data_IF_807892453156
#
_entry.id   IF_807892453156
#
_cell.length_a   1.000
_cell.length_b   1.000
_cell.length_c   1.000
_cell.angle_alpha   90.00
_cell.angle_beta   90.00
_cell.angle_gamma   90.00
#
_symmetry.space_group_name_H-M   'P 1'
#
loop_
_entity.id
_entity.type
_entity.pdbx_description
1 polymer ?
#
# COMPACT_ATOMS: atom_id res chain seq x y z
N UNK A 1 -5.21 0.73 28.37
CA UNK A 1 -4.20 2.11 28.63
C UNK A 1 -4.48 1.77 27.19
N UNK A 2 -4.75 3.13 26.33
CA UNK A 2 -5.64 4.57 26.85
C UNK A 2 -5.08 5.36 25.96
N UNK A 3 -5.52 6.07 24.63
CA UNK A 3 -5.94 6.24 23.80
C UNK A 3 -7.27 7.30 24.36
N UNK A 4 -6.22 8.09 25.45
CA UNK A 4 -6.76 9.65 25.33
C UNK A 4 -5.84 10.76 25.59
N UNK A 5 -6.18 11.61 24.59
CA UNK A 5 -5.16 12.77 24.42
C UNK A 5 -3.72 13.01 24.48
N UNK A 6 -3.73 13.08 22.89
CA UNK A 6 -2.72 14.32 22.50
C UNK A 6 -1.50 14.49 22.95
N UNK A 7 -0.58 13.44 22.90
CA UNK A 7 0.58 13.38 23.61
C UNK A 7 1.36 12.13 23.14
N UNK A 8 2.30 11.51 21.90
CA UNK A 8 2.99 10.71 22.21
C UNK A 8 3.60 9.93 22.62
N UNK A 9 3.51 9.47 23.69
CA UNK A 9 4.46 8.99 24.81
C UNK A 9 5.25 7.99 23.95
N UNK A 10 7.15 8.40 23.85
CA UNK A 10 8.03 7.47 22.97
C UNK A 10 7.90 6.37 24.03
N UNK A 11 8.17 5.10 23.19
CA UNK A 11 8.01 3.79 24.11
C UNK A 11 9.09 3.90 25.30
N UNK A 12 8.84 3.41 26.04
CA UNK A 12 9.71 3.17 27.61
C UNK A 12 10.51 2.54 27.05
N UNK A 13 10.50 1.14 26.31
CA UNK A 13 11.18 0.67 26.25
C UNK A 13 11.29 -0.65 24.63
N UNK A 14 11.70 -1.33 24.12
CA UNK A 14 11.78 -2.19 23.31
C UNK A 14 10.67 -3.09 22.84
N UNK A 15 10.22 -3.12 24.15
CA UNK A 15 9.02 -4.61 24.20
C UNK A 15 8.00 -4.01 24.00
N UNK A 16 7.73 -2.47 24.09
CA UNK A 16 6.34 -1.99 24.71
C UNK A 16 6.48 -1.13 23.19
N UNK A 17 7.89 -0.79 22.15
CA UNK A 17 7.98 -0.57 21.18
C UNK A 17 7.19 -1.73 19.85
N UNK A 18 7.32 -2.77 20.08
CA UNK A 18 7.33 -3.73 19.28
C UNK A 18 5.53 -4.73 19.81
N UNK A 19 5.21 -4.13 21.03
CA UNK A 19 3.90 -4.08 21.16
C UNK A 19 3.24 -3.25 20.35
N UNK A 20 3.28 -2.12 20.58
CA UNK A 20 2.70 -0.64 19.77
C UNK A 20 2.71 -1.03 18.63
N UNK A 21 3.82 -1.40 17.97
CA UNK A 21 4.20 -1.25 16.27
C UNK A 21 3.15 -2.53 15.34
N UNK A 22 2.93 -3.37 16.78
CA UNK A 22 2.12 -4.87 15.91
C UNK A 22 0.58 -4.24 16.17
N UNK A 23 -0.01 -3.35 17.12
CA UNK A 23 -1.39 -2.72 17.43
C UNK A 23 -1.20 -1.71 16.10
N UNK A 24 -0.65 -0.93 15.89
CA UNK A 24 -0.45 -0.38 14.66
C UNK A 24 -0.34 -0.64 13.46
N UNK A 25 0.36 -1.86 13.52
CA UNK A 25 0.12 -2.20 12.24
C UNK A 25 -1.46 -3.21 11.83
N UNK A 26 -2.01 -3.70 13.00
CA UNK A 26 -3.48 -4.18 13.06
C UNK A 26 -4.06 -3.19 12.67
N UNK A 27 -3.98 -1.70 13.20
CA UNK A 27 -4.37 -0.91 13.26
C UNK A 27 -4.79 -0.12 11.56
N UNK A 28 -3.47 -0.41 10.93
CA UNK A 28 -3.31 -0.16 9.55
C UNK A 28 -3.86 -1.13 8.06
N UNK A 29 -4.10 -2.19 8.77
CA UNK A 29 -4.60 -3.33 7.85
C UNK A 29 -6.10 -3.31 8.37
N UNK A 30 -6.51 -2.92 9.11
CA UNK A 30 -8.14 -2.42 9.35
C UNK A 30 -8.64 -1.57 8.25
N UNK A 31 -7.98 -0.28 8.71
CA UNK A 31 -8.21 0.81 7.71
C UNK A 31 -7.56 0.50 6.18
N UNK A 32 -6.76 -0.46 5.90
CA UNK A 32 -6.86 -0.77 4.55
C UNK A 32 -7.99 -1.22 3.73
N UNK A 33 -8.30 -2.46 4.75
CA UNK A 33 -9.31 -3.02 4.37
C UNK A 33 -10.86 -2.36 4.77
N UNK A 34 -11.01 -1.30 4.76
CA UNK A 34 -11.87 -0.52 5.23
C UNK A 34 -11.58 0.57 3.81
N UNK A 35 -10.76 1.03 3.44
CA UNK A 35 -10.59 1.76 2.16
C UNK A 35 -10.77 1.11 1.00
N UNK A 36 -10.35 -0.17 1.21
CA UNK A 36 -10.70 -0.89 -0.24
C UNK A 36 -12.19 -0.98 -0.14
N UNK A 37 -13.04 -0.97 0.69
CA UNK A 37 -14.32 -1.35 0.83
C UNK A 37 -15.03 0.00 0.37
N UNK A 38 -14.28 1.18 1.13
CA UNK A 38 -15.16 2.70 0.53
C UNK A 38 -14.55 2.40 -0.92
N UNK A 39 -13.79 2.30 -0.93
CA UNK A 39 -13.21 2.42 -2.78
C UNK A 39 -14.31 1.66 -3.83
N UNK A 40 -14.52 0.50 -3.35
CA UNK A 40 -15.24 -0.88 -4.20
C UNK A 40 -16.73 -0.40 -4.06
N UNK A 41 -17.53 0.26 -3.15
CA UNK A 41 -18.77 1.09 -2.68
C UNK A 41 -19.13 2.18 -3.41
N UNK A 42 -18.30 2.76 -4.03
CA UNK A 42 -18.33 4.38 -4.71
C UNK A 42 -18.13 5.20 -3.57
N UNK A 43 -17.74 5.31 -1.92
CA UNK A 43 -17.77 6.39 -1.23
C UNK A 43 -16.58 6.97 -1.31
N UNK A 44 -15.53 6.91 -2.09
CA UNK A 44 -14.17 7.59 -2.09
C UNK A 44 -14.50 8.11 -3.15
N UNK A 45 -14.17 9.82 -3.37
CA UNK A 45 -13.99 10.31 -4.51
C UNK A 45 -12.80 9.78 -5.50
N UNK A 46 -13.62 10.14 -6.94
CA UNK A 46 -11.96 10.23 -7.70
C UNK A 46 -10.46 10.72 -7.64
N UNK A 47 -10.96 11.74 -6.46
CA UNK A 47 -10.01 13.24 -6.31
C UNK A 47 -9.23 12.33 -5.20
N UNK A 48 -9.81 11.62 -4.51
CA UNK A 48 -9.05 10.90 -3.25
C UNK A 48 -8.66 9.56 -3.42
N UNK A 49 -8.54 9.41 -4.23
CA UNK A 49 -7.71 8.48 -4.74
C UNK A 49 -6.43 8.98 -5.80
N UNK A 50 -5.22 8.81 -5.23
CA UNK A 50 -3.93 9.06 -5.78
C UNK A 50 -3.52 8.07 -6.54
N UNK A 51 -3.41 8.01 -7.95
CA UNK A 51 -2.75 7.04 -8.66
C UNK A 51 -1.32 7.75 -8.83
N UNK A 52 -0.57 7.24 -9.69
CA UNK A 52 0.91 6.78 -9.82
C UNK A 52 1.35 8.77 -10.16
N UNK A 53 0.64 9.16 -10.63
CA UNK A 53 1.14 10.57 -11.13
C UNK A 53 0.92 11.59 -9.64
N UNK A 54 -0.10 11.10 -9.38
CA UNK A 54 -0.63 12.00 -8.42
C UNK A 54 0.53 12.14 -7.00
N UNK A 55 0.76 10.71 -6.94
CA UNK A 55 2.12 10.16 -6.06
C UNK A 55 3.08 11.73 -6.42
N UNK A 56 3.88 11.24 -7.52
CA UNK A 56 4.84 12.18 -8.20
C UNK A 56 4.36 13.65 -7.71
N UNK A 57 3.17 14.41 -7.74
CA UNK A 57 3.30 15.58 -7.58
C UNK A 57 2.98 15.80 -6.00
N UNK A 58 2.59 14.81 -5.48
CA UNK A 58 2.45 14.61 -3.83
C UNK A 58 4.19 15.09 -3.18
N UNK A 59 4.38 13.89 -4.00
CA UNK A 59 6.64 14.09 -3.58
C UNK A 59 7.05 15.61 -4.05
N UNK A 60 6.83 16.33 -5.37
CA UNK A 60 6.74 17.12 -5.75
C UNK A 60 6.57 18.72 -4.82
N UNK A 61 5.28 18.48 -4.51
CA UNK A 61 4.54 19.84 -3.61
C UNK A 61 5.61 19.84 -2.01
N UNK A 62 5.96 18.01 -1.53
CA UNK A 62 6.26 18.04 -0.56
C UNK A 62 8.11 18.62 -0.42
N UNK A 63 8.71 18.58 -1.71
CA UNK A 63 10.38 19.28 -2.13
C UNK A 63 10.04 20.39 -2.07
N UNK A 64 8.70 20.95 -2.57
CA UNK A 64 8.57 22.08 -2.69
C UNK A 64 8.39 23.07 -1.11
N UNK A 65 7.80 22.70 -0.50
CA UNK A 65 6.97 22.98 0.74
C UNK A 65 8.51 22.85 1.93
N UNK A 66 8.92 21.80 1.90
CA UNK A 66 10.28 21.44 2.46
C UNK A 66 12.11 22.09 1.89
N UNK A 67 11.73 22.90 0.63
CA UNK A 67 12.78 23.43 0.52
C UNK A 67 13.31 24.62 0.91
N UNK A 68 12.74 25.77 1.85
CA UNK A 68 12.55 26.54 2.51
C UNK A 68 13.48 25.81 4.10
N UNK A 69 13.41 25.05 4.68
CA UNK A 69 13.83 24.48 5.65
C UNK A 69 14.96 23.93 5.36
N UNK A 70 15.87 23.61 4.57
CA UNK A 70 17.19 23.26 4.04
C UNK A 70 17.02 21.42 3.31
N UNK A 71 17.90 21.06 3.05
CA UNK A 71 18.19 19.97 2.50
C UNK A 71 17.98 18.35 3.21
N UNK A 72 18.61 18.82 4.28
CA UNK A 72 18.41 17.31 5.66
C UNK A 72 16.84 17.44 5.79
N UNK A 73 16.12 18.40 5.76
CA UNK A 73 14.65 18.63 5.98
C UNK A 73 13.62 18.20 5.13
N UNK A 74 14.50 18.29 3.60
CA UNK A 74 13.76 17.54 2.33
C UNK A 74 13.72 16.05 2.53
N UNK A 75 15.36 15.76 2.91
CA UNK A 75 15.79 14.14 2.88
C UNK A 75 14.69 13.19 4.19
N UNK A 76 14.50 14.43 4.89
CA UNK A 76 13.64 13.16 5.88
C UNK A 76 12.47 13.32 5.82
N UNK A 77 11.85 14.22 5.42
CA UNK A 77 10.69 14.42 5.11
C UNK A 77 10.24 13.04 3.38
N UNK A 78 11.27 13.26 2.57
CA UNK A 78 11.06 11.79 1.16
C UNK A 78 10.99 10.71 2.20
N UNK A 79 12.26 10.69 3.22
CA UNK A 79 12.43 9.43 3.89
C UNK A 79 10.93 8.80 4.47
N UNK A 80 10.24 9.66 5.21
CA UNK A 80 8.93 9.37 5.16
C UNK A 80 8.29 9.49 4.82
N UNK A 81 7.73 9.95 3.37
CA UNK A 81 7.13 9.07 2.31
C UNK A 81 7.22 8.46 2.42
N UNK A 82 8.51 7.76 1.63
CA UNK A 82 9.01 6.26 0.98
C UNK A 82 8.84 5.10 2.33
N UNK A 83 9.20 5.31 3.79
CA UNK A 83 8.76 4.65 4.57
C UNK A 83 6.75 4.21 4.29
N UNK A 84 6.12 5.43 4.21
CA UNK A 84 4.96 4.89 4.15
C UNK A 84 4.38 4.13 2.82
N UNK A 85 5.19 4.66 1.83
CA UNK A 85 4.75 4.24 0.56
C UNK A 85 4.69 2.52 0.39
N UNK A 86 6.22 2.58 0.86
CA UNK A 86 6.96 1.05 1.03
C UNK A 86 6.05 0.08 1.72
N UNK A 87 5.82 1.01 3.31
CA UNK A 87 4.40 0.12 3.68
C UNK A 87 3.40 -0.21 3.39
N UNK A 88 2.78 0.44 2.54
CA UNK A 88 1.62 0.38 1.68
C UNK A 88 1.91 -0.78 0.88
N UNK A 89 2.53 -0.45 -0.12
CA UNK A 89 2.84 -1.57 -1.21
C UNK A 89 3.31 -2.93 -0.38
N UNK A 90 4.05 -3.04 0.41
CA UNK A 90 4.18 -4.53 1.08
C UNK A 90 3.05 -5.04 1.40
N UNK A 91 1.97 -4.16 2.35
CA UNK A 91 0.33 -4.38 2.31
C UNK A 91 -0.20 -5.24 0.88
N UNK A 92 -0.23 -4.41 -0.18
CA UNK A 92 -0.82 -4.68 -1.24
C UNK A 92 -0.31 -5.40 -1.99
N UNK A 93 1.01 -6.08 -2.12
CA UNK A 93 1.65 -6.84 -2.44
C UNK A 93 1.20 -8.48 -1.63
N UNK A 94 1.11 -8.52 -0.16
CA UNK A 94 0.29 -9.33 0.45
C UNK A 94 -1.04 -9.73 0.09
N UNK A 95 -1.71 -9.49 -0.59
CA UNK A 95 -3.16 -9.09 -1.04
C UNK A 95 -3.07 -10.18 -2.00
N UNK A 96 -4.28 -11.16 -2.37
CA UNK A 96 -4.78 -12.65 -3.14
C UNK A 96 -4.77 -11.97 -4.29
N UNK A 97 -3.73 -11.16 -4.92
CA UNK A 97 -4.05 -10.52 -6.08
C UNK A 97 -3.47 -11.26 -7.30
N UNK A 98 -3.81 -12.12 -8.38
CA UNK A 98 -3.10 -12.86 -8.79
C UNK A 98 -2.39 -12.15 -9.95
N UNK A 99 -0.54 -12.37 -10.02
CA UNK A 99 0.40 -11.02 -10.16
C UNK A 99 1.10 -10.31 -9.45
N UNK A 100 0.59 -10.62 -8.35
CA UNK A 100 1.46 -10.33 -7.10
C UNK A 100 1.81 -11.33 -6.20
N UNK A 101 3.02 -10.63 -5.51
CA UNK A 101 3.66 -11.69 -4.44
C UNK A 101 2.74 -12.92 -3.82
N UNK A 102 1.82 -12.05 -3.09
CA UNK A 102 0.43 -12.77 -2.03
C UNK A 102 -0.73 -13.53 -3.12
N UNK A 103 -0.53 -13.54 -4.14
CA UNK A 103 -1.44 -14.28 -5.36
C UNK A 103 -0.56 -15.62 -5.15
N UNK A 104 1.03 -15.56 -5.17
CA UNK A 104 1.87 -16.65 -4.97
C UNK A 104 1.68 -17.45 -4.21
N UNK A 105 1.80 -16.86 -2.46
CA UNK A 105 1.84 -16.78 -1.10
C UNK A 105 0.79 -17.82 -0.88
N UNK A 106 -0.19 -17.49 -1.80
CA UNK A 106 -2.16 -18.54 -1.67
C UNK A 106 -1.80 -19.56 -1.99
N UNK A 107 -1.16 -19.62 -3.62
CA UNK A 107 -1.14 -20.94 -4.08
C UNK A 107 0.09 -22.03 -3.11
N UNK A 108 1.13 -21.18 -2.69
CA UNK A 108 1.79 -22.46 -2.25
C UNK A 108 0.93 -22.81 -0.58
N UNK A 109 0.19 -21.48 0.16
CA UNK A 109 -0.55 -22.27 1.27
C UNK A 109 -1.56 -23.54 0.93
N UNK A 110 -2.54 -23.24 -0.28
CA UNK A 110 -2.88 -24.23 -0.99
C UNK A 110 -2.26 -25.57 -1.58
N UNK A 111 -1.28 -25.85 -1.61
CA UNK A 111 -0.09 -26.51 -1.96
C UNK A 111 0.64 -27.33 -1.05
N UNK A 112 0.77 -26.38 0.23
CA UNK A 112 0.70 -27.00 1.64
C UNK A 112 0.15 -28.02 2.67
N UNK A 113 -1.26 -26.82 2.33
CA UNK A 113 -2.58 -27.73 2.51
C UNK A 113 -2.90 -29.11 2.16
N UNK A 114 -2.95 -28.59 0.83
CA UNK A 114 -3.66 -29.79 -0.35
C UNK A 114 -2.23 -31.26 -0.61
N UNK A 115 -1.25 -30.90 -0.11
CA UNK A 115 -0.33 -31.95 -0.09
C UNK A 115 0.49 -31.88 -1.86
N UNK A 116 -0.04 -31.39 -2.80
CA UNK A 116 -0.09 -31.70 -4.23
C UNK A 116 0.28 -30.40 -4.49
N UNK A 117 1.44 -30.61 -5.83
CA UNK A 117 1.56 -29.05 -6.38
C UNK A 117 0.56 -28.87 -7.22
N UNK A 118 0.06 -27.48 -7.29
CA UNK A 118 -1.16 -26.94 -8.10
C UNK A 118 0.00 -27.25 -10.00
N UNK A 119 -0.76 -27.34 -10.55
CA UNK A 119 -0.07 -27.17 -11.99
C UNK A 119 -0.06 -26.19 -12.69
N UNK A 120 1.36 -26.10 -13.08
CA UNK A 120 2.62 -24.84 -12.92
C UNK A 120 1.75 -24.45 -14.20
N UNK A 121 1.45 -24.70 -15.24
CA UNK A 121 0.54 -24.41 -16.48
C UNK A 121 -0.51 -23.81 -16.09
N UNK A 122 -1.58 -23.91 -14.82
CA UNK A 122 -2.73 -23.57 -14.61
C UNK A 122 -2.23 -22.05 -13.95
N UNK A 123 -1.61 -22.20 -12.79
CA UNK A 123 -0.75 -20.90 -12.12
C UNK A 123 -0.22 -20.18 -13.27
N UNK A 124 0.55 -20.51 -14.41
CA UNK A 124 0.94 -19.50 -15.01
C UNK A 124 -0.07 -18.75 -15.41
N UNK A 125 -1.46 -19.10 -16.28
CA UNK A 125 -2.36 -18.65 -17.13
C UNK A 125 -3.16 -17.77 -15.89
N UNK A 126 -3.29 -18.36 -14.59
CA UNK A 126 -3.99 -17.20 -13.16
C UNK A 126 -3.06 -16.09 -13.22
N UNK A 127 -1.62 -16.33 -13.54
CA UNK A 127 -0.84 -15.09 -13.11
C UNK A 127 -1.10 -14.04 -14.36
N UNK A 128 -0.73 -14.66 -15.60
CA UNK A 128 -0.91 -14.21 -17.15
C UNK A 128 -2.16 -13.45 -17.14
N UNK A 129 -3.42 -14.28 -17.12
CA UNK A 129 -4.57 -13.01 -17.02
C UNK A 129 -5.02 -12.04 -16.03
N UNK A 130 -4.77 -12.30 -14.44
CA UNK A 130 -3.89 -11.16 -13.27
C UNK A 130 -3.22 -10.14 -14.09
N UNK A 131 -2.19 -10.83 -14.42
CA UNK A 131 -1.25 -9.28 -15.02
C UNK A 131 -2.30 -8.50 -16.47
N UNK A 132 -2.86 -9.27 -17.01
CA UNK A 132 -3.26 -8.85 -18.20
C UNK A 132 -4.26 -7.62 -18.16
N UNK A 133 -5.31 -8.24 -16.79
CA UNK A 133 -5.95 -7.35 -16.28
C UNK A 133 -5.50 -5.87 -15.55
N UNK A 134 -4.26 -6.49 -14.92
CA UNK A 134 -3.61 -5.53 -14.09
C UNK A 134 -2.98 -4.58 -14.98
N UNK A 135 -2.46 -4.82 -15.69
CA UNK A 135 -2.05 -3.64 -16.97
C UNK A 135 -3.32 -3.25 -17.23
N UNK A 136 -4.12 -3.65 -17.62
CA UNK A 136 -5.44 -2.80 -18.39
C UNK A 136 -5.27 -1.82 -16.98
N UNK A 137 -5.98 -1.90 -16.21
CA UNK A 137 -6.10 -1.32 -15.06
C UNK A 137 -5.40 -0.24 -14.61
N UNK A 138 -3.98 -0.41 -14.67
CA UNK A 138 -2.82 0.30 -14.44
C UNK A 138 -2.84 1.51 -15.82
N UNK A 139 -3.54 1.17 -17.32
CA UNK A 139 -3.56 2.52 -18.21
C UNK A 139 -4.63 3.30 -17.82
N UNK A 140 -5.44 2.46 -17.54
CA UNK A 140 -7.15 3.25 -17.33
C UNK A 140 -6.69 4.12 -15.84
N UNK A 141 -5.98 3.48 -14.90
CA UNK A 141 -5.63 4.96 -13.75
C UNK A 141 -4.99 6.13 -14.16
N UNK A 142 -3.94 5.66 -15.08
CA UNK A 142 -2.58 6.46 -15.55
C UNK A 142 -3.44 7.82 -16.59
N UNK A 143 -4.19 7.14 -17.51
CA UNK A 143 -5.17 8.07 -18.37
C UNK A 143 -6.19 8.84 -17.71
N UNK A 144 -6.76 8.32 -16.45
CA UNK A 144 -7.61 9.27 -15.36
C UNK A 144 -6.78 10.16 -14.62
N UNK A 145 -5.86 10.29 -14.02
CA UNK A 145 -4.64 10.77 -13.62
C UNK A 145 -4.29 11.60 -14.39
N UNK A 146 -3.85 11.52 -15.28
CA UNK A 146 -3.29 12.85 -16.30
C UNK A 146 -5.08 13.48 -16.56
N UNK A 147 -5.65 13.25 -16.82
CA UNK A 147 -6.81 13.87 -16.91
C UNK A 147 -7.49 14.74 -16.12
N UNK A 148 -7.47 14.61 -14.47
CA UNK A 148 -7.51 14.93 -13.06
C UNK A 148 -6.66 16.08 -13.74
N UNK A 149 -5.05 16.39 -13.81
CA UNK A 149 -3.99 16.78 -13.95
C UNK A 149 -4.03 18.02 -14.94
N UNK A 150 -4.70 17.84 -15.55
CA UNK A 150 -4.94 19.23 -16.61
C UNK A 150 -6.85 19.57 -16.51
#
# INVERSE_FOLDING_TARGET
>A
MGISGGIPRAPKSLFETIQYSAYELRYMVDLTFQSLKMLVTGQVSRKDVAGPVGIVVMIDQTVEASSSYGILTVFINLANMCLILSANLGIMNLLPIPALDGGRLVFILIEAVRGKPVDPEKEGMIHMAGMAVLMTLMVLILFNDIANLF
#
